data_IF_115017380703
#
_entry.id   IF_115017380703
#
_cell.length_a   1.000
_cell.length_b   1.000
_cell.length_c   1.000
_cell.angle_alpha   90.00
_cell.angle_beta   90.00
_cell.angle_gamma   90.00
#
_symmetry.space_group_name_H-M   'P 1'
#
loop_
_entity.id
_entity.type
_entity.pdbx_description
1 polymer ?
#
# COMPACT_ATOMS: atom_id res chain seq x y z
N UNK A 1 2.21 1.60 -22.68
CA UNK A 1 0.75 0.88 -22.61
C UNK A 1 1.40 0.42 -21.51
N UNK A 2 0.37 0.42 -20.18
CA UNK A 2 0.98 -0.37 -19.05
C UNK A 2 -0.16 -1.87 -19.18
N UNK A 3 0.52 -2.73 -18.99
CA UNK A 3 -0.39 -4.33 -19.39
C UNK A 3 -0.86 -4.44 -17.97
N UNK A 4 -1.62 -4.89 -18.23
CA UNK A 4 -3.06 -5.58 -17.49
C UNK A 4 -3.61 -7.06 -17.27
N UNK A 5 -2.98 -7.93 -18.06
CA UNK A 5 -3.20 -8.86 -18.52
C UNK A 5 -2.20 -9.78 -19.55
N UNK A 6 -2.23 -11.18 -19.15
CA UNK A 6 -1.26 -11.67 -19.50
C UNK A 6 -0.60 -11.46 -20.90
N UNK A 7 -1.76 -11.29 -22.24
CA UNK A 7 -1.74 -11.67 -23.43
C UNK A 7 -1.11 -10.22 -24.18
N UNK A 8 -1.44 -8.86 -22.95
CA UNK A 8 -0.79 -7.76 -23.01
C UNK A 8 0.75 -7.68 -22.64
N UNK A 9 0.92 -8.41 -21.63
CA UNK A 9 2.51 -8.24 -21.27
C UNK A 9 3.17 -9.24 -22.61
N UNK A 10 2.47 -10.63 -23.17
CA UNK A 10 2.97 -11.19 -24.18
C UNK A 10 3.19 -10.15 -25.74
N UNK A 11 2.04 -9.15 -25.51
CA UNK A 11 2.11 -8.19 -26.88
C UNK A 11 3.69 -7.69 -26.54
N UNK A 12 3.58 -7.25 -25.69
CA UNK A 12 5.14 -6.17 -25.49
C UNK A 12 6.31 -7.19 -25.39
N UNK A 13 6.49 -8.30 -25.60
CA UNK A 13 7.44 -9.33 -25.93
C UNK A 13 8.08 -9.34 -24.77
N UNK A 14 7.42 -9.39 -23.12
CA UNK A 14 8.01 -9.31 -22.28
C UNK A 14 7.71 -10.59 -21.47
N UNK A 15 9.15 -11.82 -20.99
CA UNK A 15 9.35 -12.99 -20.52
C UNK A 15 8.97 -12.97 -18.94
N UNK A 16 9.57 -11.85 -18.52
CA UNK A 16 9.12 -11.54 -16.52
C UNK A 16 8.62 -10.03 -16.60
N UNK A 17 7.81 -9.90 -15.55
CA UNK A 17 7.74 -8.64 -14.98
C UNK A 17 8.52 -8.22 -13.71
N UNK A 18 9.05 -6.70 -13.48
CA UNK A 18 9.60 -6.63 -12.46
C UNK A 18 8.48 -6.38 -11.32
N UNK A 19 8.39 -5.65 -11.37
CA UNK A 19 6.81 -4.61 -10.23
C UNK A 19 5.18 -5.16 -11.04
N UNK A 20 4.67 -5.80 -10.18
CA UNK A 20 3.11 -5.75 -9.71
C UNK A 20 2.59 -5.27 -9.01
N UNK A 21 1.34 -4.13 -10.06
CA UNK A 21 0.69 -3.29 -8.24
C UNK A 21 -0.58 -3.74 -8.28
N UNK A 22 -1.26 -4.02 -7.23
CA UNK A 22 -2.61 -4.19 -7.06
C UNK A 22 -3.22 -2.49 -6.09
N UNK A 23 -4.45 -2.58 -7.27
CA UNK A 23 -5.12 -1.33 -6.78
C UNK A 23 -6.43 -1.40 -6.85
N UNK A 24 -7.02 -0.91 -5.62
CA UNK A 24 -8.53 -0.83 -5.73
C UNK A 24 -9.50 -0.60 -6.80
N UNK A 25 -8.96 0.90 -7.63
CA UNK A 25 -9.17 0.90 -8.52
C UNK A 25 -9.64 0.46 -9.96
N UNK A 26 -10.67 0.71 -10.67
CA UNK A 26 -10.61 -0.05 -12.10
C UNK A 26 -9.74 0.88 -12.62
N UNK A 27 -8.40 0.20 -12.91
CA UNK A 27 -7.23 1.05 -13.93
C UNK A 27 -7.88 1.75 -14.90
N UNK A 28 -7.76 3.16 -14.54
CA UNK A 28 -7.24 4.10 -16.00
C UNK A 28 -5.89 4.70 -15.56
N UNK A 29 -5.27 4.85 -17.06
CA UNK A 29 -4.30 5.41 -17.15
C UNK A 29 -4.03 6.86 -17.32
N UNK A 30 -4.44 7.74 -16.24
CA UNK A 30 -4.98 8.85 -16.00
C UNK A 30 -3.76 9.15 -14.87
N UNK A 31 -3.33 10.79 -15.78
CA UNK A 31 -1.89 11.41 -15.11
C UNK A 31 -2.40 12.06 -13.42
N UNK A 32 -3.50 12.17 -12.82
CA UNK A 32 -3.88 12.28 -11.61
C UNK A 32 -3.70 10.92 -10.42
N UNK A 33 -3.95 9.71 -11.08
CA UNK A 33 -4.12 8.12 -10.12
C UNK A 33 -2.54 7.69 -9.69
N UNK A 34 -2.52 8.13 -8.42
CA UNK A 34 -1.14 7.07 -8.07
C UNK A 34 -0.44 6.20 -8.59
N UNK A 35 -1.64 5.27 -8.76
CA UNK A 35 -1.16 3.81 -9.42
C UNK A 35 -0.42 3.68 -10.67
N UNK A 36 -1.49 4.94 -11.83
CA UNK A 36 -0.89 4.88 -13.03
C UNK A 36 0.46 5.96 -12.96
N UNK A 37 0.72 6.90 -12.31
CA UNK A 37 1.41 7.62 -12.04
C UNK A 37 2.86 6.72 -11.57
N UNK A 38 2.99 6.03 -10.87
CA UNK A 38 3.97 5.02 -10.47
C UNK A 38 4.20 3.84 -10.78
N UNK A 39 3.20 3.42 -12.06
CA UNK A 39 3.76 3.00 -12.56
C UNK A 39 4.31 3.10 -14.03
N UNK A 40 3.99 4.28 -14.70
CA UNK A 40 4.52 5.03 -15.60
C UNK A 40 6.41 5.68 -15.51
N UNK A 41 6.19 5.93 -13.96
CA UNK A 41 7.51 6.42 -13.61
C UNK A 41 8.20 5.17 -13.57
N UNK A 42 8.13 3.91 -12.96
CA UNK A 42 9.19 2.78 -12.79
C UNK A 42 9.26 2.45 -14.54
N UNK A 43 8.12 2.19 -15.31
CA UNK A 43 8.08 2.43 -16.59
C UNK A 43 9.46 3.21 -17.58
N UNK A 44 9.58 4.51 -17.26
CA UNK A 44 10.19 5.43 -17.63
C UNK A 44 11.86 5.49 -16.62
N UNK A 45 12.02 4.40 -16.01
CA UNK A 45 13.10 4.21 -15.13
C UNK A 45 13.58 2.61 -16.21
N UNK A 46 13.36 2.00 -16.95
CA UNK A 46 13.71 0.78 -17.67
C UNK A 46 12.79 -0.64 -16.97
N UNK A 47 11.74 -0.20 -15.76
CA UNK A 47 11.03 -1.35 -15.64
C UNK A 47 9.82 -2.05 -16.06
N UNK A 48 9.82 -3.38 -15.95
CA UNK A 48 8.56 -3.51 -17.02
C UNK A 48 7.59 -3.83 -15.35
N UNK A 49 6.82 -2.88 -15.57
CA UNK A 49 5.53 -2.88 -14.56
C UNK A 49 4.27 -3.24 -15.32
N UNK A 50 3.58 -4.63 -14.65
CA UNK A 50 1.78 -4.87 -14.85
C UNK A 50 1.15 -4.00 -13.87
N UNK A 51 0.16 -3.93 -14.02
CA UNK A 51 -1.17 -3.59 -13.20
C UNK A 51 -1.96 -4.74 -13.10
N UNK A 52 -3.10 -5.07 -12.03
CA UNK A 52 -4.02 -5.59 -11.88
C UNK A 52 -5.21 -4.44 -10.98
N UNK A 53 -5.78 -4.08 -11.35
CA UNK A 53 -6.90 -2.86 -11.28
C UNK A 53 -7.80 -4.23 -10.29
N UNK A 54 -8.65 -3.41 -9.64
CA UNK A 54 -9.61 -3.93 -9.03
C UNK A 54 -10.30 -5.47 -9.04
N UNK A 55 -9.14 -6.19 -8.50
CA UNK A 55 -8.76 -7.67 -8.59
C UNK A 55 -9.97 -8.42 -7.67
N UNK A 56 -10.70 -9.07 -8.03
CA UNK A 56 -11.41 -9.85 -7.51
C UNK A 56 -11.21 -11.00 -6.45
N UNK A 57 -11.39 -10.46 -4.94
CA UNK A 57 -11.03 -11.41 -3.65
C UNK A 57 -11.97 -12.04 -3.56
N UNK A 58 -13.08 -12.53 -4.04
CA UNK A 58 -13.95 -13.14 -3.43
C UNK A 58 -14.31 -14.30 -4.01
N UNK A 59 -13.77 -14.67 -5.04
CA UNK A 59 -13.41 -16.14 -5.82
C UNK A 59 -12.21 -17.21 -5.48
N UNK A 60 -11.72 -17.44 -7.00
CA UNK A 60 -10.75 -18.75 -6.63
C UNK A 60 -9.47 -17.88 -6.68
N UNK A 61 -10.05 -16.20 -6.90
CA UNK A 61 -8.38 -15.46 -6.43
C UNK A 61 -7.24 -15.18 -7.75
N UNK A 62 -8.15 -16.33 -9.08
CA UNK A 62 -7.31 -16.14 -9.97
C UNK A 62 -6.49 -15.02 -10.44
N UNK A 63 -7.25 -13.60 -10.40
CA UNK A 63 -7.11 -12.23 -10.81
C UNK A 63 -5.75 -11.85 -10.01
N UNK A 64 -5.86 -12.72 -8.67
CA UNK A 64 -4.22 -12.50 -8.30
C UNK A 64 -2.70 -13.50 -8.27
N UNK A 65 -3.35 -14.69 -9.34
CA UNK A 65 -2.51 -15.21 -10.04
C UNK A 65 -2.62 -14.95 -11.60
N UNK A 66 -2.94 -14.46 -11.89
CA UNK A 66 -3.29 -14.14 -13.75
C UNK A 66 -1.75 -13.75 -13.98
N UNK A 67 -1.16 -13.19 -13.69
CA UNK A 67 0.29 -12.27 -14.03
C UNK A 67 1.80 -13.16 -12.97
N UNK A 68 1.39 -14.01 -12.52
CA UNK A 68 2.65 -14.88 -11.94
C UNK A 68 3.00 -13.86 -10.84
N UNK A 69 4.10 -14.51 -10.11
CA UNK A 69 5.48 -13.99 -9.68
C UNK A 69 6.40 -12.49 -10.11
N UNK A 70 5.97 -11.24 -9.57
CA UNK A 70 7.08 -10.57 -10.25
C UNK A 70 8.52 -11.02 -10.01
N UNK A 71 9.48 -10.31 -10.45
CA UNK A 71 11.29 -10.46 -10.16
C UNK A 71 11.66 -9.72 -8.80
N UNK A 72 10.95 -8.58 -8.61
CA UNK A 72 11.75 -7.91 -7.71
C UNK A 72 10.35 -7.59 -6.54
N UNK A 73 8.89 -7.31 -6.31
CA UNK A 73 8.18 -7.26 -5.40
C UNK A 73 6.23 -6.87 -5.91
N UNK A 74 6.09 -7.07 -4.88
CA UNK A 74 4.35 -6.44 -5.34
C UNK A 74 3.91 -5.48 -4.79
N UNK A 75 3.32 -4.08 -5.50
CA UNK A 75 2.84 -3.25 -4.70
C UNK A 75 1.20 -2.79 -5.02
N UNK A 76 1.11 -2.34 -3.63
CA UNK A 76 -0.50 -2.72 -3.23
C UNK A 76 -0.35 -1.11 -2.92
N UNK A 77 -1.93 -0.73 -3.28
CA UNK A 77 -2.82 0.43 -3.20
C UNK A 77 -3.82 0.40 -2.74
N UNK A 78 -5.03 1.24 -2.04
CA UNK A 78 -6.71 0.52 -2.13
C UNK A 78 -6.95 1.54 -3.48
N UNK A 79 -6.29 2.64 -4.11
CA UNK A 79 -6.85 3.55 -5.22
C UNK A 79 -6.91 4.66 -4.96
N UNK A 80 -7.40 5.97 -5.24
CA UNK A 80 -7.39 7.07 -5.62
C UNK A 80 -7.94 7.44 -4.19
N UNK A 81 -8.80 6.97 -3.39
CA UNK A 81 -9.09 7.20 -2.08
C UNK A 81 -8.95 5.92 -1.13
N UNK A 82 -9.15 6.18 0.64
CA UNK A 82 -9.42 5.05 1.24
C UNK A 82 -10.33 4.53 1.18
N UNK A 83 -10.67 2.88 0.98
CA UNK A 83 -11.53 2.05 1.12
C UNK A 83 -12.65 2.20 1.95
N UNK A 84 -12.47 2.50 2.76
CA UNK A 84 -13.45 3.01 3.94
C UNK A 84 -14.34 4.49 3.88
N UNK A 85 -13.72 5.22 3.10
CA UNK A 85 -14.15 6.72 3.15
C UNK A 85 -14.53 6.22 1.68
N UNK A 86 -14.32 5.71 0.93
CA UNK A 86 -15.28 5.33 -0.64
C UNK A 86 -16.62 4.27 -0.48
N UNK A 87 -16.55 3.45 0.51
CA UNK A 87 -17.72 2.71 0.35
C UNK A 87 -18.61 3.21 1.88
N UNK A 88 -18.19 4.21 2.28
CA UNK A 88 -19.39 4.37 3.62
C UNK A 88 -19.00 6.69 3.47
N UNK A 89 -20.56 6.63 3.63
CA UNK A 89 -21.21 8.08 4.20
C UNK A 89 -19.82 8.27 5.70
N UNK A 90 -19.87 9.26 6.14
CA UNK A 90 -19.89 9.90 8.00
C UNK A 90 -20.74 9.64 8.62
N UNK A 91 -21.87 8.95 8.53
CA UNK A 91 -22.96 8.22 9.18
C UNK A 91 -23.26 6.98 8.76
N UNK A 92 -22.01 6.39 8.26
CA UNK A 92 -21.82 4.38 8.12
C UNK A 92 -22.73 3.98 7.55
N UNK A 93 -23.32 4.73 6.74
CA UNK A 93 -24.41 4.12 5.41
C UNK A 93 -23.19 3.96 4.25
N UNK A 94 -23.79 2.65 3.37
CA UNK A 94 -23.01 2.12 2.58
C UNK A 94 -23.37 3.30 1.05
N UNK A 95 -22.69 4.04 0.22
CA UNK A 95 -22.59 4.66 -0.63
C UNK A 95 -23.26 3.23 -1.78
N UNK A 96 -24.29 3.71 -2.59
CA UNK A 96 -24.74 3.57 -3.63
C UNK A 96 -23.97 3.09 -5.02
N UNK A 97 -22.72 3.93 -4.62
CA UNK A 97 -21.87 4.05 -6.34
C UNK A 97 -20.71 4.06 -5.96
N UNK A 98 -19.58 3.92 -6.84
CA UNK A 98 -18.29 4.16 -6.53
C UNK A 98 -17.60 4.38 -8.05
N UNK A 99 -17.29 5.84 -8.11
CA UNK A 99 -16.56 6.44 -9.24
C UNK A 99 -15.36 5.78 -9.98
N UNK A 100 -14.43 5.12 -8.70
CA UNK A 100 -13.59 4.85 -9.26
C UNK A 100 -14.19 3.28 -9.83
N UNK A 101 -15.03 2.94 -10.30
CA UNK A 101 -15.52 1.24 -10.88
C UNK A 101 -16.52 1.09 -11.98
N UNK A 102 -16.09 1.06 -13.40
CA UNK A 102 -16.84 0.46 -14.30
C UNK A 102 -18.54 0.56 -14.03
N UNK A 103 -19.29 1.72 -14.44
CA UNK A 103 -20.35 1.82 -14.45
C UNK A 103 -20.99 2.10 -13.27
N UNK A 104 -20.02 2.78 -12.19
CA UNK A 104 -20.09 3.33 -11.00
C UNK A 104 -20.49 2.26 -9.88
N UNK A 105 -20.49 1.18 -10.12
CA UNK A 105 -20.46 -0.13 -9.31
C UNK A 105 -19.98 -0.24 -7.92
N UNK A 106 -20.81 0.20 -6.48
CA UNK A 106 -20.02 0.17 -5.41
C UNK A 106 -19.80 -1.22 -5.04
N UNK A 107 -18.94 -1.92 -4.20
CA UNK A 107 -18.89 -2.76 -3.19
C UNK A 107 -17.60 -3.69 -4.43
N UNK A 108 -16.81 -3.21 -5.39
CA UNK A 108 -15.85 -4.42 -5.97
C UNK A 108 -15.26 -4.08 -5.52
N UNK A 109 -14.41 -2.86 -4.14
CA UNK A 109 -13.18 -3.34 -3.51
C UNK A 109 -13.55 -3.90 -2.13
N UNK A 110 -12.58 -4.74 -1.34
CA UNK A 110 -13.46 -4.85 -0.25
C UNK A 110 -12.97 -3.66 0.62
N UNK A 111 -13.46 -3.69 2.43
CA UNK A 111 -13.21 -2.81 3.16
C UNK A 111 -12.30 -3.51 3.07
N UNK A 112 -11.05 -2.44 3.43
CA UNK A 112 -9.69 -2.47 3.76
C UNK A 112 -8.63 -2.66 3.19
N UNK A 113 -9.00 -2.24 1.39
CA UNK A 113 -8.32 -2.74 0.36
C UNK A 113 -6.64 -3.43 0.65
N UNK A 114 -5.99 -2.41 0.91
CA UNK A 114 -4.58 -2.63 1.11
C UNK A 114 -4.20 -3.83 2.03
N UNK A 115 -5.24 -4.21 3.35
CA UNK A 115 -4.57 -5.04 4.13
C UNK A 115 -5.55 -6.54 3.53
N UNK A 116 -6.62 -6.23 2.80
CA UNK A 116 -7.28 -7.64 2.00
C UNK A 116 -6.40 -8.10 0.99
N UNK A 117 -6.47 -6.81 0.21
CA UNK A 117 -5.23 -7.71 -0.79
C UNK A 117 -3.61 -8.17 -0.59
N UNK A 118 -2.71 -7.53 0.75
CA UNK A 118 -1.72 -7.33 0.88
C UNK A 118 -1.46 -9.13 1.45
N UNK A 119 -2.97 -9.67 2.07
CA UNK A 119 -2.95 -10.92 3.28
C UNK A 119 -2.79 -12.34 1.88
N UNK A 120 -3.99 -11.73 0.90
CA UNK A 120 -3.77 -12.59 0.13
C UNK A 120 -2.75 -12.71 -0.86
N UNK A 121 -1.93 -11.86 -0.91
CA UNK A 121 -0.84 -12.17 -1.99
C UNK A 121 0.30 -12.53 -1.13
N UNK A 122 0.36 -12.21 0.68
CA UNK A 122 1.16 -13.28 1.43
C UNK A 122 0.76 -14.86 1.44
N UNK A 123 -0.44 -14.92 1.31
CA UNK A 123 -0.96 -16.15 1.72
C UNK A 123 -0.23 -16.97 0.07
N UNK A 124 -0.30 -16.32 -0.86
CA UNK A 124 -0.40 -17.32 -2.14
C UNK A 124 1.05 -17.12 -2.80
N UNK A 125 1.74 -16.08 -2.23
CA UNK A 125 3.66 -15.53 -2.56
C UNK A 125 4.21 -15.19 -1.68
N UNK A 126 4.27 -16.14 -0.72
CA UNK A 126 4.89 -15.77 1.00
C UNK A 126 6.47 -15.40 1.06
N UNK A 127 7.17 -15.64 -0.09
CA UNK A 127 8.27 -15.36 -0.73
C UNK A 127 8.88 -14.28 -1.05
N UNK A 128 7.67 -13.20 -1.74
CA UNK A 128 7.48 -12.32 -3.08
C UNK A 128 7.22 -10.99 -1.66
N UNK A 129 8.15 -10.12 -2.22
CA UNK A 129 7.96 -8.94 -0.81
C UNK A 129 6.71 -8.25 -1.33
N UNK A 130 6.30 -7.74 -0.99
CA UNK A 130 5.10 -6.39 -0.89
C UNK A 130 5.21 -5.13 0.17
N UNK A 131 5.43 -4.21 -0.96
CA UNK A 131 5.13 -3.30 -0.51
C UNK A 131 4.06 -2.12 -0.63
N UNK A 132 3.20 -1.82 0.23
CA UNK A 132 1.91 -0.90 0.84
C UNK A 132 2.26 0.33 0.55
N UNK A 133 0.90 1.35 -0.11
CA UNK A 133 1.08 2.92 -0.10
C UNK A 133 0.19 3.29 -0.75
N UNK A 134 0.16 4.61 -0.98
CA UNK A 134 -0.67 5.39 -1.17
C UNK A 134 -1.57 5.78 0.08
N UNK A 135 -2.94 6.22 -0.25
CA UNK A 135 -3.49 7.40 0.82
C UNK A 135 -3.78 6.34 2.37
N UNK A 136 -4.59 5.14 2.21
CA UNK A 136 -4.80 3.86 2.47
C UNK A 136 -3.79 3.81 3.84
N UNK A 137 -2.46 3.45 2.70
CA UNK A 137 -1.57 2.72 3.90
C UNK A 137 -1.05 4.33 4.70
N UNK A 138 -0.81 5.48 4.19
CA UNK A 138 -0.28 6.63 4.79
C UNK A 138 -0.46 7.18 6.06
N UNK A 139 -2.23 7.00 5.67
CA UNK A 139 -3.21 7.40 6.87
C UNK A 139 -3.11 6.42 7.97
N UNK A 140 -2.79 5.41 7.89
CA UNK A 140 -2.77 4.18 8.66
C UNK A 140 -1.02 3.55 9.23
N UNK A 141 -0.61 4.45 8.72
CA UNK A 141 1.07 4.11 9.32
C UNK A 141 1.20 3.91 10.70
N UNK A 142 0.28 4.30 11.28
CA UNK A 142 0.74 4.23 12.98
C UNK A 142 -0.29 3.98 13.49
N UNK A 143 -0.68 3.49 14.48
CA UNK A 143 -1.49 3.38 16.23
C UNK A 143 -2.60 4.80 15.52
N UNK A 144 -3.58 3.88 15.16
CA UNK A 144 -5.31 4.78 14.69
C UNK A 144 -5.89 4.19 15.40
N UNK A 145 -7.02 5.34 15.14
CA UNK A 145 -8.32 5.02 15.76
C UNK A 145 -9.53 4.40 14.39
N UNK A 146 -9.80 3.78 14.39
CA UNK A 146 -10.87 3.48 13.34
C UNK A 146 -12.52 3.83 13.35
N UNK A 147 -13.04 4.47 13.08
CA UNK A 147 -14.06 4.96 12.89
C UNK A 147 -15.17 4.10 12.93
N UNK A 148 -14.88 3.00 12.15
CA UNK A 148 -16.01 2.31 11.46
C UNK A 148 -16.61 1.16 12.47
N UNK A 149 -15.30 0.66 13.27
CA UNK A 149 -15.40 -0.57 14.19
C UNK A 149 -14.86 0.34 15.48
N UNK A 150 -15.28 1.77 15.79
CA UNK A 150 -14.89 1.97 17.07
C UNK A 150 -13.90 1.76 18.15
N UNK A 151 -12.78 1.57 17.17
CA UNK A 151 -11.53 1.00 18.25
C UNK A 151 -10.21 0.96 17.36
N UNK A 152 -9.09 1.47 18.23
CA UNK A 152 -7.64 1.91 18.19
C UNK A 152 -7.28 -0.02 16.74
N UNK A 153 -6.26 0.26 16.11
CA UNK A 153 -5.75 -0.29 15.01
C UNK A 153 -4.65 -0.48 14.87
N UNK A 154 -3.54 -1.63 15.12
CA UNK A 154 -2.24 -0.95 14.95
C UNK A 154 -2.09 -0.38 13.48
N UNK A 155 -0.01 -0.40 13.55
CA UNK A 155 -0.16 0.08 12.30
C UNK A 155 -0.27 -0.73 11.34
N UNK A 156 -0.70 0.06 9.77
CA UNK A 156 -1.46 -0.98 8.60
C UNK A 156 -0.44 -2.25 8.09
N UNK A 157 0.98 -1.71 8.73
CA UNK A 157 1.98 -2.50 8.27
C UNK A 157 2.28 -4.03 8.85
N UNK A 158 1.78 -3.86 10.27
CA UNK A 158 2.11 -4.61 10.68
C UNK A 158 0.34 -5.47 10.57
N UNK A 159 -0.63 -4.84 10.66
CA UNK A 159 -1.81 -5.49 10.37
C UNK A 159 -2.03 -6.64 8.75
N UNK A 160 -1.89 -5.83 7.56
CA UNK A 160 -1.73 -6.41 6.35
C UNK A 160 -0.09 -7.56 6.57
N UNK A 161 0.34 -7.29 7.35
CA UNK A 161 1.63 -8.82 7.30
C UNK A 161 2.42 -7.92 6.03
N UNK A 162 2.59 -6.73 5.50
CA UNK A 162 3.18 -6.18 4.64
C UNK A 162 5.05 -6.10 4.73
N UNK A 163 5.65 -6.29 3.93
CA UNK A 163 7.06 -6.31 4.20
C UNK A 163 7.66 -4.71 4.37
N UNK A 164 7.13 -3.87 3.52
CA UNK A 164 7.96 -2.37 3.60
C UNK A 164 6.15 -1.47 3.44
N UNK A 165 6.33 -0.12 3.69
CA UNK A 165 5.19 0.84 3.83
C UNK A 165 5.96 2.07 3.03
N UNK A 166 5.50 2.91 1.72
CA UNK A 166 5.04 3.59 1.06
C UNK A 166 4.74 4.74 1.23
N UNK A 167 4.73 5.93 2.54
CA UNK A 167 3.88 7.21 2.37
C UNK A 167 4.48 8.25 2.08
N UNK A 168 3.20 9.18 1.88
CA UNK A 168 3.35 10.35 0.85
C UNK A 168 3.38 10.17 -0.46
N UNK A 169 4.08 11.25 -1.13
CA UNK A 169 4.41 11.39 -1.96
C UNK A 169 6.01 10.40 -2.55
N UNK A 170 4.93 9.53 -3.19
CA UNK A 170 6.10 7.79 -3.27
C UNK A 170 7.37 7.50 -4.10
N UNK A 171 7.12 8.85 -5.73
CA UNK A 171 7.93 8.75 -6.60
C UNK A 171 9.68 8.09 -6.55
N UNK A 172 10.09 9.22 -5.70
CA UNK A 172 10.97 9.10 -5.41
C UNK A 172 11.61 7.96 -4.63
N UNK A 173 10.73 7.81 -3.48
CA UNK A 173 11.10 6.39 -2.51
C UNK A 173 10.50 5.29 -3.34
N UNK A 174 9.78 4.59 -4.20
CA UNK A 174 9.75 4.02 -4.97
C UNK A 174 10.56 3.21 -5.83
N UNK A 175 11.46 4.51 -6.22
CA UNK A 175 12.25 4.26 -7.69
C UNK A 175 13.77 4.14 -6.78
N UNK A 176 13.92 4.54 -5.76
CA UNK A 176 14.87 4.35 -4.75
C UNK A 176 14.71 3.10 -4.34
N UNK A 177 14.03 2.42 -3.92
CA UNK A 177 13.49 1.15 -3.45
C UNK A 177 13.85 0.34 -4.33
N UNK A 178 12.81 0.65 -5.36
CA UNK A 178 13.37 -0.55 -6.52
C UNK A 178 14.69 -0.84 -6.91
N UNK A 179 15.32 -0.05 -6.84
CA UNK A 179 16.73 -0.24 -7.45
C UNK A 179 17.83 -0.14 -6.20
N UNK A 180 17.37 -0.37 -4.88
CA UNK A 180 17.95 -1.29 -3.89
C UNK A 180 17.32 -2.53 -4.10
N UNK A 181 16.26 -3.52 -4.34
CA UNK A 181 16.20 -4.39 -4.35
C UNK A 181 16.20 -5.38 -5.51
N UNK A 182 16.59 -4.78 -6.57
CA UNK A 182 16.97 -4.93 -7.35
C UNK A 182 18.56 -5.02 -7.41
N UNK A 183 19.41 -4.71 -7.00
CA UNK A 183 21.11 -4.63 -6.21
C UNK A 183 21.45 -5.29 -5.37
N UNK A 184 20.18 -6.14 -5.11
CA UNK A 184 20.36 -6.63 -3.76
C UNK A 184 21.01 -6.12 -2.50
N UNK A 185 20.73 -4.89 -2.26
CA UNK A 185 21.31 -4.27 -1.04
C UNK A 185 20.18 -4.98 0.20
N UNK A 186 21.24 -4.98 0.92
CA UNK A 186 20.69 -5.86 2.50
C UNK A 186 19.57 -4.65 3.16
N UNK A 187 18.83 -5.56 4.05
CA UNK A 187 18.06 -4.08 4.64
C UNK A 187 18.09 -3.25 5.34
N UNK A 188 19.23 -3.30 6.39
CA UNK A 188 19.93 -1.87 6.76
C UNK A 188 20.12 -0.67 5.95
N UNK A 189 20.31 -0.89 4.71
CA UNK A 189 20.40 0.23 3.79
C UNK A 189 19.12 0.69 3.52
N UNK A 190 18.41 -0.64 3.27
CA UNK A 190 17.08 -0.21 2.33
C UNK A 190 16.32 0.87 3.07
N UNK A 191 16.62 0.62 4.56
CA UNK A 191 15.65 1.28 5.72
C UNK A 191 16.20 2.57 5.94
N UNK A 192 17.27 2.85 5.59
CA UNK A 192 17.82 4.41 5.15
C UNK A 192 17.06 4.93 4.25
N UNK A 193 16.17 4.90 2.80
CA UNK A 193 15.42 5.46 2.31
C UNK A 193 14.30 6.26 2.63
N UNK A 194 14.23 7.69 2.36
CA UNK A 194 13.39 8.49 3.20
C UNK A 194 11.73 7.84 2.86
N UNK A 195 10.99 8.33 3.32
CA UNK A 195 9.46 8.17 3.36
C UNK A 195 8.97 6.46 3.13
N UNK A 196 9.99 5.65 4.29
CA UNK A 196 9.61 4.27 3.92
C UNK A 196 10.04 3.58 5.37
N UNK A 197 7.94 3.10 5.64
CA UNK A 197 7.95 2.08 6.84
C UNK A 197 8.41 0.67 6.69
N UNK A 198 9.14 0.42 7.74
CA UNK A 198 9.34 -1.18 7.79
C UNK A 198 9.39 -1.84 8.94
N UNK A 199 9.61 -3.25 9.15
CA UNK A 199 9.27 -3.75 10.40
C UNK A 199 10.79 -4.51 11.27
N UNK A 200 10.77 -4.04 12.44
CA UNK A 200 11.84 -4.35 12.92
C UNK A 200 11.51 -5.52 14.25
N UNK A 201 12.49 -6.88 14.14
CA UNK A 201 12.52 -7.56 15.24
C UNK A 201 13.69 -6.96 16.35
N UNK A 202 12.71 -6.74 17.64
CA UNK A 202 13.83 -5.88 18.73
C UNK A 202 13.90 -4.43 19.16
N UNK A 203 14.67 -3.69 19.81
CA UNK A 203 14.55 -2.49 20.30
C UNK A 203 15.68 -1.61 19.02
N UNK A 204 14.94 -0.96 18.90
CA UNK A 204 15.29 0.05 17.37
C UNK A 204 16.52 0.71 18.26
N UNK A 205 17.63 0.86 17.41
CA UNK A 205 19.15 1.12 17.48
C UNK A 205 19.60 2.43 16.76
N UNK A 206 18.58 3.31 15.86
CA UNK A 206 18.52 4.02 15.12
C UNK A 206 18.91 5.50 16.23
N UNK A 207 19.65 6.34 15.61
CA UNK A 207 19.82 7.41 16.40
C UNK A 207 18.96 8.87 15.84
N UNK A 208 18.96 9.52 16.62
CA UNK A 208 17.48 10.70 16.51
C UNK A 208 16.34 10.22 15.67
N UNK A 209 15.72 9.37 16.46
CA UNK A 209 14.31 8.92 16.74
C UNK A 209 13.27 9.21 17.65
N UNK A 210 12.11 9.72 16.87
CA UNK A 210 10.88 9.91 18.37
C UNK A 210 10.30 8.50 18.45
N UNK A 211 10.42 7.70 19.94
CA UNK A 211 9.07 6.81 20.27
C UNK A 211 7.69 7.08 20.30
N UNK A 212 7.17 6.75 19.96
CA UNK A 212 5.48 6.56 19.62
C UNK A 212 5.73 5.55 21.36
N UNK A 213 4.43 6.00 21.92
CA UNK A 213 3.77 4.75 22.65
C UNK A 213 2.84 3.76 21.55
N UNK A 214 3.16 2.47 22.33
CA UNK A 214 2.83 1.28 21.67
C UNK A 214 1.27 1.24 21.50
N UNK A 215 1.34 0.35 20.86
CA UNK A 215 -0.11 0.09 20.67
C UNK A 215 -1.45 -0.81 21.46
N UNK A 216 -0.14 -1.33 22.68
CA UNK A 216 -1.18 -1.81 23.66
C UNK A 216 -1.05 -0.72 24.46
N UNK A 217 0.02 0.19 24.58
CA UNK A 217 -0.57 0.90 25.56
C UNK A 217 -1.40 2.06 25.28
N UNK A 218 -1.39 2.23 23.80
CA UNK A 218 -2.52 3.14 23.85
C UNK A 218 -3.79 3.01 23.96
N UNK A 219 -4.39 1.49 23.57
CA UNK A 219 -5.54 0.65 24.18
C UNK A 219 -5.84 0.71 25.25
N UNK A 220 -5.04 0.95 26.13
CA UNK A 220 -5.09 1.05 27.90
C UNK A 220 -5.55 2.28 28.51
N UNK A 221 -5.02 3.38 27.83
CA UNK A 221 -4.39 4.43 28.13
C UNK A 221 -4.65 5.97 26.62
N UNK A 222 -6.52 6.75 26.93
CA UNK A 222 -6.30 7.39 25.94
C UNK A 222 -5.47 8.47 26.08
N UNK A 223 -4.95 8.84 26.88
CA UNK A 223 -3.27 10.16 27.18
C UNK A 223 -2.25 10.01 26.45
N UNK A 224 -2.05 8.43 26.28
CA UNK A 224 -0.87 7.99 25.72
C UNK A 224 -1.43 8.05 23.99
N UNK A 225 -2.29 7.97 23.99
CA UNK A 225 -2.57 7.92 22.02
C UNK A 225 -2.77 9.13 22.09
N UNK A 226 -3.31 9.99 22.35
CA UNK A 226 -3.40 11.84 22.61
C UNK A 226 -1.92 12.00 22.43
N UNK A 227 -1.05 11.90 23.04
CA UNK A 227 0.63 12.32 22.93
C UNK A 227 1.13 12.18 21.79
N UNK A 228 0.47 10.74 21.40
CA UNK A 228 1.47 10.10 20.22
C UNK A 228 0.90 11.24 19.30
N UNK A 229 -0.81 11.59 19.04
CA UNK A 229 -0.72 12.52 17.98
C UNK A 229 -0.02 13.85 17.97
N UNK A 230 -0.52 14.23 19.31
CA UNK A 230 0.63 15.58 19.28
C UNK A 230 1.90 15.46 18.47
N UNK A 231 2.96 14.51 19.25
CA UNK A 231 4.05 14.54 18.74
C UNK A 231 4.08 14.26 17.20
N UNK A 232 3.26 13.26 16.70
CA UNK A 232 2.77 13.35 15.29
C UNK A 232 2.60 14.98 14.29
N UNK A 233 1.77 15.53 14.98
CA UNK A 233 1.26 16.50 14.03
C UNK A 233 2.24 17.73 14.31
N UNK A 234 3.10 18.05 15.50
CA UNK A 234 4.53 18.61 15.71
C UNK A 234 5.29 18.33 14.88
N UNK A 235 5.92 16.87 14.34
CA UNK A 235 6.89 16.23 13.51
C UNK A 235 6.26 17.11 12.05
N UNK A 236 4.57 16.69 11.51
CA UNK A 236 4.73 17.01 10.38
C UNK A 236 4.35 18.35 10.06
N UNK A 237 3.79 19.53 11.06
CA UNK A 237 4.45 21.23 10.91
C UNK A 237 5.23 21.65 10.79
N UNK A 238 6.31 20.69 11.40
CA UNK A 238 8.17 21.15 11.14
C UNK A 238 9.12 20.87 10.17
N UNK A 239 7.90 19.93 8.94
CA UNK A 239 8.76 19.81 7.83
C UNK A 239 7.82 20.59 6.52
N UNK A 240 7.20 21.88 7.04
CA UNK A 240 6.82 23.19 6.10
C UNK A 240 7.54 24.22 6.46
#
# INVERSE_FOLDING_TARGET
>A
MIPTSVKEVQSLGWDYIDVILFTGDAFIDHPSFGTAVIARWLQKHGYRVAVVPQPNWRDDLRDFRKLGAPRLYFGVNSGAMDSMVNHYTAAKRLRSDDAYTPGSKAGQRPDYAVTVYTKILKEIYPDIPVIIGGIEASLRRFTHYDYWQDRLFPSILVDSGADWLCYGMGERTILEFTKAIESGRNASDIRKIPQLGFRMDGKCRLKDVVALNSYERCCKDKIAFAENFHVIETYANMMT
#
